data_IF_356059599450
#
_entry.id   IF_356059599450
#
_cell.length_a   1.000
_cell.length_b   1.000
_cell.length_c   1.000
_cell.angle_alpha   90.00
_cell.angle_beta   90.00
_cell.angle_gamma   90.00
#
_symmetry.space_group_name_H-M   'P 1'
#
loop_
_entity.id
_entity.type
_entity.pdbx_description
1 polymer ?
#
# COMPACT_ATOMS: atom_id res chain seq x y z
N UNK A 1 -1.34 4.80 15.38
CA UNK A 1 -2.68 4.99 14.43
C UNK A 1 -3.41 3.69 15.02
N UNK A 2 -4.25 3.73 14.59
CA UNK A 2 -5.13 2.47 14.59
C UNK A 2 -5.01 1.59 13.61
N UNK A 3 -4.22 0.57 13.84
CA UNK A 3 -4.40 -0.79 13.11
C UNK A 3 -5.57 -1.14 13.22
N UNK A 4 -6.90 -1.94 12.58
CA UNK A 4 -7.46 -2.11 13.01
C UNK A 4 -8.12 -3.69 12.28
N UNK A 5 -7.94 -3.39 10.68
CA UNK A 5 -7.42 -4.66 10.05
C UNK A 5 -6.05 -5.13 9.09
N UNK A 6 -5.92 -5.90 9.02
CA UNK A 6 -4.95 -7.00 7.71
C UNK A 6 -4.84 -6.19 6.27
N UNK A 7 -5.97 -5.68 5.95
CA UNK A 7 -6.05 -4.90 4.76
C UNK A 7 -5.55 -3.54 4.43
N UNK A 8 -4.74 -3.22 3.20
CA UNK A 8 -4.26 -2.19 2.83
C UNK A 8 -4.90 -0.72 3.18
N UNK A 9 -5.94 -0.56 3.28
CA UNK A 9 -6.95 0.31 3.91
C UNK A 9 -7.48 0.12 5.39
N UNK A 10 -6.73 -0.73 5.50
CA UNK A 10 -7.18 -0.98 6.99
C UNK A 10 -6.78 -0.04 8.29
N UNK A 11 -6.05 1.11 8.10
CA UNK A 11 -5.68 2.20 8.95
C UNK A 11 -6.13 3.75 8.54
N UNK A 12 -6.25 4.00 9.68
CA UNK A 12 -6.74 5.45 9.37
C UNK A 12 -5.76 6.40 8.14
N UNK A 13 -4.29 6.39 8.41
CA UNK A 13 -3.64 6.96 7.42
C UNK A 13 -3.87 6.84 5.91
N UNK A 14 -4.41 5.13 5.62
CA UNK A 14 -4.38 4.49 4.51
C UNK A 14 -6.31 5.15 3.76
N UNK A 15 -6.89 5.19 4.95
CA UNK A 15 -8.37 5.60 4.49
C UNK A 15 -8.00 7.25 4.45
N UNK A 16 -7.30 8.10 4.73
CA UNK A 16 -7.08 9.56 4.47
C UNK A 16 -6.61 9.59 3.16
N UNK A 17 -5.37 9.09 2.96
CA UNK A 17 -4.51 8.95 1.51
C UNK A 17 -5.63 8.50 0.71
N UNK A 18 -6.41 7.56 0.46
CA UNK A 18 -7.09 6.94 -0.28
C UNK A 18 -8.61 8.17 -0.89
N UNK A 19 -8.57 9.05 0.21
CA UNK A 19 -9.53 9.91 0.24
C UNK A 19 -8.72 10.95 -0.86
N UNK A 20 -8.26 11.36 -0.23
CA UNK A 20 -7.15 12.11 -1.35
C UNK A 20 -7.01 11.63 -2.85
N UNK A 21 -5.91 10.71 -2.86
CA UNK A 21 -6.21 10.00 -4.03
C UNK A 21 -7.53 9.78 -5.53
N UNK A 22 -8.71 9.83 -4.60
CA UNK A 22 -10.13 9.35 -5.24
C UNK A 22 -10.07 11.11 -5.69
N UNK A 23 -9.55 12.04 -5.18
CA UNK A 23 -9.79 13.00 -5.77
C UNK A 23 -8.75 13.67 -6.84
N UNK A 24 -7.55 12.96 -7.19
CA UNK A 24 -6.52 13.41 -8.07
C UNK A 24 -6.97 12.12 -9.32
N UNK A 25 -6.15 13.24 -10.39
CA UNK A 25 -6.74 12.00 -11.70
C UNK A 25 -5.03 11.62 -12.55
N UNK A 26 -3.71 11.78 -11.46
CA UNK A 26 -2.61 11.45 -12.00
C UNK A 26 -1.68 10.04 -10.77
N UNK A 27 -1.10 9.44 -11.09
CA UNK A 27 -0.21 8.77 -10.40
C UNK A 27 0.86 9.63 -9.25
N UNK A 28 0.47 10.40 -8.87
CA UNK A 28 1.74 11.87 -8.06
C UNK A 28 1.41 11.66 -6.60
N UNK A 29 0.45 10.49 -6.12
CA UNK A 29 0.39 10.65 -4.71
C UNK A 29 0.71 9.07 -4.65
N UNK A 30 0.54 8.28 -5.60
CA UNK A 30 0.53 6.76 -5.75
C UNK A 30 2.60 6.53 -5.33
N UNK A 31 3.76 7.45 -6.59
CA UNK A 31 4.36 7.71 -6.46
C UNK A 31 5.44 7.95 -5.09
N UNK A 32 4.87 9.15 -4.55
CA UNK A 32 5.30 9.83 -3.78
C UNK A 32 4.76 9.23 -2.05
N UNK A 33 4.09 7.81 -2.47
CA UNK A 33 3.88 6.64 -0.98
C UNK A 33 5.01 5.79 -1.19
N UNK A 34 5.51 5.89 -2.63
CA UNK A 34 6.24 4.70 -2.54
C UNK A 34 7.89 5.08 -2.06
N UNK A 35 7.94 6.58 -2.61
CA UNK A 35 9.02 7.41 -2.52
C UNK A 35 9.18 7.77 -1.05
N UNK A 36 8.15 7.54 -0.51
CA UNK A 36 8.20 7.73 1.22
C UNK A 36 8.67 6.69 2.16
N UNK A 37 8.68 5.87 1.52
CA UNK A 37 8.58 4.58 1.96
C UNK A 37 10.25 4.24 1.71
N UNK A 38 10.42 4.66 0.62
CA UNK A 38 11.89 4.31 -0.24
C UNK A 38 13.01 5.44 0.39
N UNK A 39 12.18 6.26 1.26
CA UNK A 39 13.11 7.77 1.90
C UNK A 39 14.06 7.40 2.63
N UNK A 40 15.52 7.86 2.50
CA UNK A 40 16.41 7.85 3.25
C UNK A 40 16.45 7.94 4.81
N UNK A 41 16.28 7.09 5.48
CA UNK A 41 16.14 6.91 6.81
C UNK A 41 16.72 5.69 7.77
N UNK A 42 16.88 5.61 8.88
CA UNK A 42 16.92 4.39 9.74
C UNK A 42 15.90 3.54 9.81
N UNK A 43 15.03 4.04 9.80
CA UNK A 43 13.59 3.56 10.25
C UNK A 43 12.20 3.81 9.73
N UNK A 44 11.56 3.21 9.65
CA UNK A 44 10.30 3.59 8.39
C UNK A 44 8.74 3.34 9.71
N UNK A 45 8.27 4.73 9.93
CA UNK A 45 7.33 4.86 10.43
C UNK A 45 5.91 4.26 9.85
N UNK A 46 5.17 3.95 10.90
CA UNK A 46 3.85 2.74 10.45
C UNK A 46 2.67 3.67 9.83
N UNK A 47 2.94 5.36 9.55
CA UNK A 47 1.93 5.90 8.77
C UNK A 47 2.47 5.53 6.96
N UNK A 48 3.71 5.97 6.89
CA UNK A 48 4.27 6.07 5.81
C UNK A 48 4.28 4.56 4.88
N UNK A 49 4.24 3.62 6.17
CA UNK A 49 4.23 1.98 5.61
C UNK A 49 3.06 1.95 5.23
N UNK A 50 1.66 2.05 6.04
CA UNK A 50 0.28 1.97 5.69
C UNK A 50 -0.01 2.41 3.98
N UNK A 51 0.80 4.04 4.04
CA UNK A 51 0.31 4.50 2.74
C UNK A 51 1.03 4.17 1.73
N UNK A 52 2.03 3.05 1.93
CA UNK A 52 2.66 2.73 0.88
C UNK A 52 2.16 1.23 0.51
N UNK A 53 1.97 0.45 1.44
CA UNK A 53 1.09 -0.49 1.21
C UNK A 53 -0.66 -0.60 0.76
N UNK A 54 -0.99 0.83 0.97
CA UNK A 54 -2.67 1.53 -0.29
C UNK A 54 -1.60 1.68 -0.95
N UNK A 55 -0.89 2.72 -1.58
CA UNK A 55 -0.23 3.24 -3.01
C UNK A 55 -0.61 1.74 -3.83
N UNK A 56 0.45 0.81 -3.05
CA UNK A 56 0.66 -0.79 -4.01
C UNK A 56 -0.88 -1.58 -4.14
N UNK A 57 -1.64 -1.27 -3.23
CA UNK A 57 -2.83 -1.97 -3.58
C UNK A 57 -3.72 -1.79 -4.95
N UNK A 58 -3.08 0.03 -4.80
CA UNK A 58 -3.58 1.20 -6.56
C UNK A 58 -2.82 0.49 -7.51
N UNK A 59 -1.84 0.18 -7.43
CA UNK A 59 -0.45 -0.23 -8.45
C UNK A 59 -0.96 -1.36 -8.58
N UNK A 60 -1.64 -2.54 -7.76
CA UNK A 60 -2.38 -3.48 -8.43
C UNK A 60 -3.62 -4.31 -9.07
N UNK A 61 -4.22 -3.00 -8.53
CA UNK A 61 -5.87 -2.96 -9.56
C UNK A 61 -5.44 -2.14 -10.66
N UNK A 62 -4.46 -1.20 -10.87
CA UNK A 62 -4.04 -0.67 -12.25
C UNK A 62 -3.56 -1.67 -13.39
N UNK A 63 -3.11 -2.82 -12.53
CA UNK A 63 -2.63 -4.01 -13.14
C UNK A 63 -3.30 -5.14 -13.62
N UNK A 64 -4.80 -4.75 -13.35
CA UNK A 64 -5.45 -5.90 -13.35
C UNK A 64 -5.79 -7.09 -12.25
N UNK A 65 -4.51 -6.71 -11.17
CA UNK A 65 -4.39 -7.81 -10.43
C UNK A 65 -5.26 -7.18 -8.80
N UNK A 66 -6.43 -7.50 -8.69
CA UNK A 66 -7.59 -7.06 -7.99
C UNK A 66 -7.42 -7.70 -6.96
N UNK A 67 -7.73 -6.67 -5.84
CA UNK A 67 -7.84 -7.58 -4.29
C UNK A 67 -9.43 -7.41 -4.46
N UNK A 68 -9.63 -6.93 -2.68
CA UNK A 68 -11.06 -7.58 -2.29
C UNK A 68 -12.11 -6.39 -2.63
N UNK A 69 -13.00 -6.03 -3.31
CA UNK A 69 -14.39 -4.81 -3.50
C UNK A 69 -15.14 -4.79 -2.76
N UNK A 70 -15.14 -3.76 -1.98
CA UNK A 70 -16.46 -3.85 -1.26
C UNK A 70 -16.41 -2.42 -0.96
N UNK A 71 -17.55 -2.01 0.19
CA UNK A 71 -17.91 -0.23 0.22
C UNK A 71 -16.72 0.44 0.81
N UNK A 72 -15.77 -0.53 1.52
CA UNK A 72 -14.47 0.62 2.04
C UNK A 72 -13.50 0.56 0.81
N UNK A 73 -13.72 -0.07 -0.14
CA UNK A 73 -12.56 -0.03 -1.46
C UNK A 73 -13.18 0.84 -2.62
N UNK A 74 -14.58 0.95 -2.83
CA UNK A 74 -15.18 1.22 -3.53
C UNK A 74 -14.90 3.02 -4.37
N UNK A 75 -14.11 3.71 -3.85
CA UNK A 75 -14.11 5.41 -3.90
C UNK A 75 -12.36 4.69 -5.55
N UNK A 76 -11.99 3.72 -4.62
CA UNK A 76 -10.03 3.35 -5.09
C UNK A 76 -10.86 2.99 -6.46
N UNK A 77 -11.44 1.74 -6.31
CA UNK A 77 -12.31 1.51 -7.38
C UNK A 77 -12.62 1.93 -8.75
N UNK A 78 -13.73 2.77 -8.40
CA UNK A 78 -13.91 3.87 -9.44
C UNK A 78 -13.01 4.44 -9.43
N UNK A 79 -11.62 5.13 -8.57
CA UNK A 79 -10.52 6.39 -9.37
C UNK A 79 -9.54 5.14 -10.28
N UNK A 80 -9.32 3.53 -10.19
CA UNK A 80 -8.86 2.74 -10.92
C UNK A 80 -9.88 2.40 -12.77
N UNK A 81 -11.03 2.35 -12.57
CA UNK A 81 -11.64 2.46 -13.47
C UNK A 81 -11.91 3.55 -14.46
N UNK A 82 -11.38 4.72 -13.18
CA UNK A 82 -11.51 6.06 -14.51
C UNK A 82 -10.24 6.45 -15.12
N UNK A 83 -9.15 6.31 -14.38
CA UNK A 83 -7.99 6.86 -14.82
C UNK A 83 -7.58 5.96 -15.77
N UNK A 84 -6.86 7.03 -16.71
CA UNK A 84 -6.27 6.21 -17.35
C UNK A 84 -4.27 6.76 -18.17
N UNK A 85 -3.83 6.04 -16.36
CA UNK A 85 -2.56 5.99 -16.85
C UNK A 85 -1.72 5.16 -16.90
N UNK A 86 0.02 4.67 -17.16
CA UNK A 86 0.44 3.56 -17.75
C UNK A 86 1.40 4.10 -16.70
N UNK A 87 1.28 2.77 -16.15
CA UNK A 87 2.38 1.70 -15.54
C UNK A 87 3.76 1.86 -15.68
N UNK A 88 4.53 2.80 -15.32
CA UNK A 88 6.09 2.48 -15.22
C UNK A 88 6.48 1.13 -14.51
N UNK A 89 7.25 0.76 -15.52
CA UNK A 89 8.51 -0.79 -15.00
C UNK A 89 9.10 -0.47 -13.07
N UNK A 90 9.58 0.70 -13.65
CA UNK A 90 10.48 1.27 -12.35
C UNK A 90 9.53 1.13 -11.15
N UNK A 91 7.94 2.02 -11.38
CA UNK A 91 7.58 2.19 -10.13
C UNK A 91 6.79 0.77 -9.54
N UNK A 92 6.41 -0.35 -10.36
CA UNK A 92 6.37 -1.42 -9.84
C UNK A 92 8.18 -2.15 -9.33
N UNK A 93 9.19 -1.87 -9.56
CA UNK A 93 10.09 -2.14 -9.13
C UNK A 93 10.52 -1.60 -7.59
N UNK A 94 10.32 -0.01 -7.78
CA UNK A 94 10.23 0.27 -6.09
C UNK A 94 9.19 0.10 -5.24
N UNK A 95 7.88 -0.48 -6.12
CA UNK A 95 7.10 -1.10 -5.05
C UNK A 95 7.28 -2.10 -4.16
N UNK A 96 8.42 -3.03 -4.86
CA UNK A 96 8.37 -4.33 -4.10
C UNK A 96 9.54 -4.11 -3.11
N UNK A 97 10.64 -3.30 -3.90
CA UNK A 97 11.29 -2.68 -2.78
C UNK A 97 10.96 -2.30 -1.63
N UNK A 98 9.84 -1.45 -1.74
CA UNK A 98 9.45 -0.73 0.01
C UNK A 98 8.47 -1.93 0.36
N UNK A 99 8.05 -3.09 -0.05
CA UNK A 99 7.48 -4.29 0.52
C UNK A 99 8.20 -4.98 1.81
N UNK A 100 9.81 -4.80 0.41
CA UNK A 100 10.61 -5.52 1.60
C UNK A 100 11.39 -5.03 2.71
N UNK A 101 11.32 -3.82 2.62
CA UNK A 101 11.69 -2.55 3.64
C UNK A 101 10.23 -2.58 5.00
N UNK A 102 9.42 -2.58 4.48
CA UNK A 102 8.10 -2.65 5.02
C UNK A 102 8.18 -4.21 5.89
N UNK A 103 8.68 -4.81 5.44
CA UNK A 103 8.79 -6.79 6.20
C UNK A 103 10.11 -6.49 6.82
N UNK A 104 10.81 -5.41 6.81
CA UNK A 104 12.25 -5.86 7.21
C UNK A 104 12.14 -5.07 8.95
N UNK A 105 13.68 -5.23 9.75
CA UNK A 105 13.21 -4.96 11.13
C UNK A 105 13.53 -3.50 11.52
N UNK A 106 13.58 -2.87 10.12
CA UNK A 106 13.70 -1.53 10.70
C UNK A 106 12.53 -0.69 10.16
N UNK A 107 11.62 -1.26 10.40
CA UNK A 107 9.78 -0.94 10.57
C UNK A 107 8.90 -0.73 11.27
N UNK A 108 8.77 0.38 11.85
CA UNK A 108 7.65 0.43 13.32
C UNK A 108 6.39 -0.50 12.58
N UNK A 109 6.04 -0.24 11.61
CA UNK A 109 4.85 -1.49 11.21
C UNK A 109 4.71 -2.59 11.70
N UNK A 110 6.14 -3.22 11.05
CA UNK A 110 6.43 -4.48 11.26
C UNK A 110 6.36 -5.18 12.74
N UNK A 111 7.07 -4.14 13.86
CA UNK A 111 7.24 -4.20 15.25
C UNK A 111 5.62 -4.61 15.91
N UNK A 112 5.06 -3.22 15.02
CA UNK A 112 3.15 -3.35 15.79
C UNK A 112 2.83 -4.19 15.58
N UNK A 113 2.88 -5.05 14.43
CA UNK A 113 2.02 -6.44 14.08
C UNK A 113 2.66 -7.77 14.43
N UNK A 114 4.03 -7.30 15.24
CA UNK A 114 4.49 -8.71 15.72
C UNK A 114 4.19 -8.75 17.30
N UNK A 115 3.92 -7.46 18.03
CA UNK A 115 3.09 -7.30 19.18
C UNK A 115 1.56 -8.40 19.29
N UNK A 116 0.84 -8.63 17.74
CA UNK A 116 -0.09 -8.81 17.83
C UNK A 116 -0.50 -10.13 17.95
N UNK A 117 -1.57 -10.43 17.61
CA UNK A 117 -2.39 -11.97 17.38
C UNK A 117 -2.41 -12.11 16.17
N UNK A 118 -3.03 -11.25 15.59
CA UNK A 118 -2.61 -11.03 13.92
C UNK A 118 -1.18 -11.10 12.99
N UNK A 119 -0.53 -11.33 13.75
CA UNK A 119 1.08 -10.69 12.60
C UNK A 119 1.25 -11.80 11.41
N UNK A 120 0.74 -13.43 11.68
CA UNK A 120 0.90 -14.24 10.73
C UNK A 120 -0.26 -14.17 9.29
N UNK A 121 -1.25 -13.06 9.69
CA UNK A 121 -2.37 -12.94 9.05
C UNK A 121 -1.97 -11.66 7.84
N UNK A 122 -1.38 -10.80 8.58
CA UNK A 122 -0.79 -9.34 8.40
C UNK A 122 0.08 -9.52 7.22
N UNK A 123 0.93 -10.47 7.76
CA UNK A 123 2.39 -10.80 6.73
C UNK A 123 1.61 -11.48 5.21
N UNK A 124 0.69 -12.61 5.92
CA UNK A 124 0.12 -13.19 4.52
C UNK A 124 -0.19 -11.95 3.31
N UNK A 125 -0.86 -11.13 4.52
CA UNK A 125 -1.95 -10.03 3.38
C UNK A 125 -0.65 -9.45 2.20
N UNK A 126 0.58 -8.70 3.39
CA UNK A 126 1.46 -8.08 2.21
C UNK A 126 2.29 -9.28 1.67
N UNK A 127 2.47 -9.91 1.71
CA UNK A 127 2.81 -11.02 0.63
C UNK A 127 1.85 -11.44 -0.79
N UNK A 128 0.61 -11.93 -0.23
CA UNK A 128 -0.19 -11.85 -1.05
C UNK A 128 -0.42 -10.33 -2.14
N UNK A 129 -0.58 -9.42 -1.57
CA UNK A 129 -0.18 -7.93 -2.02
C UNK A 129 1.15 -7.83 -3.25
N UNK A 130 2.50 -8.38 -2.57
CA UNK A 130 3.55 -8.69 -3.32
C UNK A 130 3.45 -9.20 -4.79
N UNK A 131 2.45 -10.59 -4.72
CA UNK A 131 2.60 -11.26 -5.59
C UNK A 131 1.77 -10.65 -6.99
N UNK A 132 0.39 -9.92 -6.39
CA UNK A 132 0.01 -9.11 -7.31
C UNK A 132 0.45 -8.04 -7.89
N UNK A 133 1.44 -7.35 -7.29
CA UNK A 133 2.47 -6.55 -8.51
C UNK A 133 3.04 -7.19 -9.98
N UNK A 134 3.04 -8.95 -9.73
CA UNK A 134 4.08 -9.45 -10.64
C UNK A 134 4.89 -9.55 -10.54
N UNK A 135 6.20 -10.22 -11.56
CA UNK A 135 7.08 -10.17 -11.34
C UNK A 135 8.28 -8.71 -12.58
#
# INVERSE_FOLDING_TARGET
>A
MGTWSVDAFGNDDAADWAFELAESDDLSLVEAAIDGALAEGEYLDAPDAAIALAAMEVIARLNGNWGDRNAYTEPIDRWVERVTVQLEPDLLARARVAIDRILSADSEMLELWQDSDDYGAWVGSVENLRSRLGE
#
